data_IF_764449567500
#
_entry.id   IF_764449567500
#
_cell.length_a   1.000
_cell.length_b   1.000
_cell.length_c   1.000
_cell.angle_alpha   90.00
_cell.angle_beta   90.00
_cell.angle_gamma   90.00
#
_symmetry.space_group_name_H-M   'P 1'
#
loop_
_entity.id
_entity.type
_entity.pdbx_description
1 polymer ?
#
# COMPACT_ATOMS: atom_id res chain seq x y z
N UNK A 1 -6.13 -64.81 17.62
CA UNK A 1 -6.99 -65.19 17.87
C UNK A 1 -6.43 -65.40 19.75
N UNK A 2 -7.47 -64.74 21.07
CA UNK A 2 -7.02 -64.68 22.26
C UNK A 2 -7.59 -65.37 22.86
N UNK A 3 -7.36 -65.65 24.13
CA UNK A 3 -8.30 -65.42 25.42
C UNK A 3 -8.40 -64.88 26.32
N UNK A 4 -9.51 -64.19 27.02
CA UNK A 4 -10.59 -63.91 27.80
C UNK A 4 -9.74 -63.09 29.37
N UNK A 5 -10.30 -62.29 29.55
CA UNK A 5 -10.23 -61.93 30.97
C UNK A 5 -10.63 -60.26 31.26
N UNK A 6 -11.90 -59.96 30.53
CA UNK A 6 -12.29 -58.31 31.10
C UNK A 6 -12.53 -58.25 32.26
N UNK A 7 -12.47 -57.36 33.33
CA UNK A 7 -13.13 -56.59 34.63
C UNK A 7 -12.98 -54.97 34.37
N UNK A 8 -13.96 -54.41 33.66
CA UNK A 8 -14.32 -53.07 33.88
C UNK A 8 -14.86 -52.97 35.74
N UNK A 9 -14.53 -51.91 36.87
CA UNK A 9 -15.02 -51.48 37.83
C UNK A 9 -15.22 -50.12 38.01
N UNK A 10 -16.40 -49.77 38.22
CA UNK A 10 -17.25 -48.64 38.19
C UNK A 10 -16.88 -47.87 39.56
N UNK A 11 -16.94 -46.39 39.50
CA UNK A 11 -17.61 -45.32 40.70
C UNK A 11 -16.56 -45.42 41.62
N UNK A 12 -15.78 -44.20 41.68
CA UNK A 12 -15.27 -43.02 42.69
C UNK A 12 -14.81 -43.61 44.17
N UNK A 13 -13.59 -42.95 44.31
CA UNK A 13 -13.66 -42.48 45.62
C UNK A 13 -11.60 -41.34 45.80
N UNK A 14 -11.40 -40.44 45.60
CA UNK A 14 -10.92 -39.28 45.62
C UNK A 14 -9.22 -39.61 45.66
N UNK A 15 -8.45 -38.55 45.45
CA UNK A 15 -8.15 -37.24 45.53
C UNK A 15 -7.53 -36.54 44.80
N UNK A 16 -7.82 -35.06 44.64
CA UNK A 16 -7.41 -34.14 43.50
C UNK A 16 -5.83 -33.85 43.72
N UNK A 17 -5.49 -34.05 42.63
CA UNK A 17 -3.68 -32.92 42.58
C UNK A 17 -3.98 -32.12 41.69
N UNK A 18 -4.66 -30.75 41.60
CA UNK A 18 -3.97 -29.32 40.67
C UNK A 18 -3.33 -29.81 40.39
N UNK A 19 -2.78 -29.83 38.96
CA UNK A 19 -1.79 -29.84 38.02
C UNK A 19 -2.02 -28.48 37.33
N UNK A 20 -1.50 -27.77 38.27
CA UNK A 20 -1.50 -25.89 37.04
C UNK A 20 -0.83 -26.29 35.93
N UNK A 21 -1.21 -26.49 34.43
CA UNK A 21 -1.27 -26.53 33.79
C UNK A 21 -0.22 -25.14 32.73
N UNK A 22 0.89 -25.73 32.81
CA UNK A 22 2.10 -24.92 32.50
C UNK A 22 1.49 -24.15 31.06
N UNK A 23 0.60 -23.52 30.67
CA UNK A 23 0.37 -23.01 29.25
C UNK A 23 2.16 -22.75 28.87
N UNK A 24 1.71 -24.07 27.50
CA UNK A 24 3.04 -23.67 26.44
C UNK A 24 3.02 -22.68 26.33
N UNK A 25 4.30 -21.74 26.35
CA UNK A 25 4.62 -20.76 25.61
C UNK A 25 4.73 -21.22 24.13
N UNK A 26 4.07 -20.52 23.70
CA UNK A 26 4.21 -20.31 22.00
C UNK A 26 5.86 -20.34 21.58
N UNK A 27 5.80 -21.31 20.66
CA UNK A 27 7.55 -21.49 19.74
C UNK A 27 7.80 -20.08 19.54
N UNK A 28 9.17 -19.70 19.56
CA UNK A 28 9.80 -18.28 19.34
C UNK A 28 9.54 -18.32 17.94
N UNK A 29 8.94 -17.56 17.46
CA UNK A 29 9.25 -17.40 15.81
C UNK A 29 10.28 -16.80 15.70
N UNK A 30 10.91 -17.53 14.85
CA UNK A 30 12.80 -17.32 14.86
C UNK A 30 12.19 -15.83 14.00
N UNK A 31 13.04 -15.31 14.44
CA UNK A 31 13.03 -13.28 14.05
C UNK A 31 13.81 -13.44 12.70
N UNK A 32 13.97 -13.01 11.85
CA UNK A 32 14.50 -12.42 10.25
C UNK A 32 14.22 -14.07 8.98
N UNK A 33 13.82 -15.35 9.26
CA UNK A 33 13.79 -16.04 8.08
C UNK A 33 12.62 -16.14 7.06
N UNK A 34 12.86 -15.69 6.12
CA UNK A 34 12.11 -15.71 5.02
C UNK A 34 11.74 -16.78 4.58
N UNK A 35 10.09 -16.61 4.42
CA UNK A 35 9.02 -18.05 4.72
C UNK A 35 8.67 -18.58 3.67
N UNK A 36 8.37 -17.07 2.81
CA UNK A 36 7.55 -17.38 1.05
C UNK A 36 7.97 -16.40 0.49
N UNK A 37 8.24 -16.12 -1.15
CA UNK A 37 8.45 -15.50 -1.55
C UNK A 37 7.18 -15.62 -3.22
N UNK A 38 7.27 -14.23 -3.72
CA UNK A 38 6.09 -14.23 -4.94
C UNK A 38 7.01 -14.69 -6.22
N UNK A 39 6.72 -15.38 -7.11
CA UNK A 39 7.31 -15.81 -8.38
C UNK A 39 7.79 -14.82 -9.30
N UNK A 40 7.61 -13.62 -9.07
CA UNK A 40 8.41 -12.58 -9.96
C UNK A 40 8.51 -11.49 -8.81
N UNK A 41 9.28 -10.40 -9.97
CA UNK A 41 9.96 -9.56 -9.03
C UNK A 41 9.19 -8.58 -8.09
N UNK A 42 8.73 -8.19 -7.10
CA UNK A 42 8.00 -7.55 -6.57
C UNK A 42 8.12 -5.92 -6.33
N UNK A 43 7.28 -4.89 -7.09
CA UNK A 43 8.11 -3.70 -6.57
C UNK A 43 7.34 -3.07 -5.48
N UNK A 44 6.00 -3.56 -5.25
CA UNK A 44 5.13 -2.97 -3.86
C UNK A 44 4.19 -4.06 -3.32
N UNK A 45 4.62 -4.16 -2.35
CA UNK A 45 3.84 -4.24 -1.54
C UNK A 45 3.35 -3.42 -0.03
N UNK A 46 1.91 -3.96 0.20
CA UNK A 46 1.25 -3.11 1.56
C UNK A 46 0.37 -4.95 2.14
N UNK A 47 0.40 -4.30 3.94
CA UNK A 47 -0.84 -4.91 4.18
C UNK A 47 -1.89 -4.48 4.19
N UNK A 48 -3.22 -5.17 4.62
CA UNK A 48 -3.74 -4.72 4.56
C UNK A 48 -4.48 -4.13 6.42
N UNK A 49 -5.16 -2.96 5.97
CA UNK A 49 -5.19 -2.51 7.43
C UNK A 49 -5.31 -3.39 9.18
N UNK A 50 -6.40 -4.39 8.47
CA UNK A 50 -6.07 -5.79 9.43
C UNK A 50 -5.38 -7.00 9.76
N UNK A 51 -3.92 -6.46 9.24
CA UNK A 51 -3.15 -7.53 8.65
C UNK A 51 -3.27 -8.63 8.59
N UNK A 52 -4.25 -9.22 8.02
CA UNK A 52 -5.11 -10.44 7.50
C UNK A 52 -4.68 -10.77 5.65
N UNK A 53 -3.90 -10.05 4.96
CA UNK A 53 -4.00 -10.13 3.60
C UNK A 53 -2.75 -8.90 3.49
N UNK A 54 -1.89 -9.40 2.76
CA UNK A 54 -0.03 -8.52 2.38
C UNK A 54 -0.42 -9.05 0.39
N UNK A 55 -1.15 -7.51 0.14
CA UNK A 55 -0.69 -7.40 -1.88
C UNK A 55 0.55 -7.14 -1.77
N UNK A 56 0.81 -7.88 -2.82
CA UNK A 56 2.07 -7.34 -3.96
C UNK A 56 1.65 -7.14 -5.48
N UNK A 57 2.12 -6.18 -5.66
CA UNK A 57 2.18 -5.89 -7.33
C UNK A 57 4.23 -5.95 -7.76
N UNK A 58 3.36 -6.71 -9.04
CA UNK A 58 4.81 -7.04 -9.63
C UNK A 58 5.58 -6.20 -11.10
N UNK A 59 6.80 -6.03 -11.68
CA UNK A 59 6.85 -5.61 -12.35
C UNK A 59 6.26 -6.48 -14.23
N UNK A 60 5.81 -7.49 -13.73
CA UNK A 60 4.84 -8.65 -14.59
C UNK A 60 3.53 -8.16 -15.00
N UNK A 61 2.90 -7.11 -13.69
CA UNK A 61 1.68 -6.61 -13.93
C UNK A 61 0.90 -7.30 -12.87
N UNK A 62 1.14 -8.54 -12.59
CA UNK A 62 0.64 -9.17 -11.31
C UNK A 62 0.05 -8.73 -9.97
N UNK A 63 -1.07 -8.36 -9.73
CA UNK A 63 -1.04 -8.10 -8.46
C UNK A 63 -1.74 -9.70 -7.63
N UNK A 64 -0.59 -9.95 -6.68
CA UNK A 64 -1.03 -11.33 -5.77
C UNK A 64 -1.57 -10.81 -4.22
N UNK A 65 -1.98 -11.62 -3.68
CA UNK A 65 -2.80 -11.34 -2.20
C UNK A 65 -2.14 -12.42 -1.53
N UNK A 66 -1.90 -12.58 0.04
CA UNK A 66 -0.48 -13.62 0.12
C UNK A 66 -1.93 -13.31 1.43
N UNK A 67 -1.66 -14.56 2.02
CA UNK A 67 -1.96 -14.75 3.59
C UNK A 67 -0.98 -14.87 4.47
N UNK A 68 -0.33 -13.45 5.45
CA UNK A 68 0.45 -13.37 5.59
C UNK A 68 1.26 -14.46 7.18
N UNK A 69 -0.11 -14.75 7.58
CA UNK A 69 -0.02 -15.91 8.83
C UNK A 69 0.71 -17.58 8.43
N UNK A 70 0.00 -17.69 7.38
CA UNK A 70 0.34 -18.92 6.50
C UNK A 70 1.08 -18.65 5.84
N UNK A 71 1.61 -17.69 5.67
CA UNK A 71 2.84 -17.81 4.45
C UNK A 71 2.26 -18.64 3.11
N UNK A 72 1.64 -18.16 2.59
CA UNK A 72 0.72 -18.30 1.50
C UNK A 72 0.06 -17.67 0.54
N UNK A 73 0.43 -17.65 -1.02
CA UNK A 73 -0.75 -17.24 -2.07
C UNK A 73 -2.12 -17.61 -1.36
N UNK A 74 -3.00 -16.41 -1.24
CA UNK A 74 -4.58 -17.01 -1.03
C UNK A 74 -5.69 -16.97 -2.29
N UNK A 75 -5.31 -18.63 -2.69
CA UNK A 75 -5.75 -19.27 -3.72
C UNK A 75 -7.44 -19.69 -3.83
N UNK A 76 -7.75 -19.38 -2.60
CA UNK A 76 -8.75 -19.74 -2.37
C UNK A 76 -10.17 -18.23 -2.32
N UNK A 77 -9.46 -17.04 -3.38
CA UNK A 77 -9.98 -16.23 -4.16
C UNK A 77 -10.51 -16.88 -5.20
N UNK A 78 -11.84 -16.86 -5.36
CA UNK A 78 -12.53 -16.81 -6.77
C UNK A 78 -11.92 -16.45 -8.28
N UNK A 79 -11.01 -15.13 -7.97
CA UNK A 79 -10.51 -14.71 -8.57
C UNK A 79 -9.28 -15.51 -9.54
N UNK A 80 -7.94 -15.95 -8.66
CA UNK A 80 -7.14 -16.75 -8.68
C UNK A 80 -7.61 -18.48 -9.22
N UNK A 81 -8.62 -18.52 -9.28
CA UNK A 81 -9.17 -19.91 -9.77
C UNK A 81 -9.92 -20.13 -11.13
N UNK A 82 -10.10 -18.56 -11.54
CA UNK A 82 -10.84 -18.48 -13.02
C UNK A 82 -9.52 -17.70 -13.25
N UNK A 83 -9.50 -18.13 -14.86
CA UNK A 83 -8.38 -17.49 -16.07
C UNK A 83 -8.55 -15.72 -15.70
N UNK A 84 -9.11 -15.03 -14.97
CA UNK A 84 -9.39 -13.51 -14.88
C UNK A 84 -8.04 -13.62 -13.71
N UNK A 85 -7.21 -12.45 -14.46
CA UNK A 85 -5.90 -11.88 -13.30
C UNK A 85 -5.94 -10.92 -13.36
N UNK A 86 -5.64 -10.52 -11.80
CA UNK A 86 -5.54 -9.26 -11.59
C UNK A 86 -4.72 -8.66 -11.77
N UNK A 87 -4.18 -8.00 -13.21
CA UNK A 87 -3.34 -7.85 -13.81
C UNK A 87 -3.00 -6.36 -14.27
N UNK A 88 -2.32 -5.79 -14.48
CA UNK A 88 -2.01 -4.38 -15.53
C UNK A 88 -1.38 -4.93 -17.03
N UNK A 89 -1.40 -4.14 -17.80
CA UNK A 89 -0.92 -4.62 -19.02
C UNK A 89 1.30 -4.42 -19.02
N UNK A 90 1.09 -3.50 -17.94
CA UNK A 90 2.76 -3.63 -17.67
C UNK A 90 2.83 -3.64 -15.90
N UNK A 91 3.95 -3.03 -15.44
CA UNK A 91 4.51 -2.61 -13.82
C UNK A 91 3.42 -2.23 -13.04
N UNK A 92 3.05 -2.88 -11.72
CA UNK A 92 2.80 -2.42 -10.75
C UNK A 92 3.64 -1.56 -9.35
N UNK A 93 3.53 -0.32 -9.69
CA UNK A 93 4.48 0.65 -9.24
C UNK A 93 3.44 1.24 -8.02
N UNK A 94 2.12 1.18 -7.37
CA UNK A 94 1.92 1.45 -6.57
C UNK A 94 0.70 1.04 -6.04
N UNK A 95 0.20 0.52 -4.43
CA UNK A 95 -0.71 0.02 -4.28
C UNK A 95 -1.00 0.47 -2.65
N UNK A 96 -2.29 0.79 -2.80
CA UNK A 96 -2.99 1.17 -1.27
C UNK A 96 -4.09 0.26 -0.85
N UNK A 97 -4.62 0.64 0.54
CA UNK A 97 -6.24 -0.01 0.86
C UNK A 97 -6.98 1.09 1.45
N UNK A 98 -8.48 0.87 1.39
CA UNK A 98 -9.57 1.27 1.71
C UNK A 98 -8.95 1.51 3.43
N UNK A 99 -9.30 1.98 4.30
CA UNK A 99 -9.16 2.01 5.82
C UNK A 99 -10.22 0.35 6.61
N UNK A 100 -10.92 0.10 5.42
CA UNK A 100 -11.56 -1.26 6.04
C UNK A 100 -10.69 -2.42 5.46
N UNK A 101 -10.17 -2.52 4.35
CA UNK A 101 -9.62 -2.97 4.16
C UNK A 101 -10.15 -4.17 2.89
N UNK A 102 -11.32 -3.58 2.94
CA UNK A 102 -12.10 -4.03 1.70
C UNK A 102 -11.67 -4.06 0.21
N UNK A 103 -11.25 -3.10 -0.38
CA UNK A 103 -10.80 -2.41 -1.72
C UNK A 103 -9.43 -2.39 -1.40
N UNK A 104 -8.56 -2.83 -2.57
CA UNK A 104 -7.46 -2.22 -3.01
C UNK A 104 -7.37 -1.54 -4.18
N UNK A 105 -6.00 -0.43 -4.29
CA UNK A 105 -6.30 0.19 -5.22
C UNK A 105 -4.43 -0.37 -5.94
N UNK A 106 -4.77 0.08 -6.79
CA UNK A 106 -3.15 -0.21 -8.11
C UNK A 106 -2.67 0.54 -8.83
N UNK A 107 -1.91 0.82 -8.85
CA UNK A 107 -1.54 2.20 -9.98
C UNK A 107 -0.18 1.54 -11.05
N UNK A 108 -0.32 2.20 -12.33
CA UNK A 108 0.48 0.99 -13.33
C UNK A 108 1.60 1.82 -13.97
N UNK A 109 2.49 0.89 -14.84
CA UNK A 109 3.70 2.18 -15.53
C UNK A 109 2.56 2.85 -16.56
N UNK A 110 2.05 2.20 -17.48
CA UNK A 110 0.97 2.75 -18.34
C UNK A 110 0.09 3.67 -18.00
N UNK A 111 0.19 4.35 -16.36
CA UNK A 111 -0.83 5.35 -16.40
C UNK A 111 -2.11 5.43 -15.68
N UNK A 112 -2.76 3.76 -15.94
CA UNK A 112 -3.97 3.56 -15.70
C UNK A 112 -3.48 3.08 -13.94
N UNK A 113 -4.49 3.07 -13.51
CA UNK A 113 -5.61 2.46 -11.87
C UNK A 113 -6.50 1.57 -11.84
N UNK A 114 -6.12 0.81 -11.24
CA UNK A 114 -7.31 -0.38 -10.66
C UNK A 114 -7.81 -0.01 -9.49
N UNK A 115 -9.09 -0.60 -9.14
CA UNK A 115 -9.90 -0.44 -7.62
C UNK A 115 -10.86 -1.64 -7.63
N UNK A 116 -10.12 -2.45 -6.93
CA UNK A 116 -10.42 -4.05 -6.44
C UNK A 116 -10.94 -4.63 -5.34
N UNK A 117 -12.19 -5.50 -5.14
CA UNK A 117 -12.77 -5.96 -3.87
C UNK A 117 -12.05 -6.88 -3.79
N UNK A 118 -11.68 -6.87 -2.19
CA UNK A 118 -10.53 -7.98 -2.16
C UNK A 118 -10.69 -9.34 -1.76
N UNK A 119 -12.22 -9.31 -1.56
CA UNK A 119 -12.85 -10.51 -1.22
C UNK A 119 -12.93 -11.43 -2.39
N UNK A 120 -13.53 -11.13 -3.47
CA UNK A 120 -13.82 -11.43 -4.79
C UNK A 120 -13.04 -11.44 -5.49
N UNK A 121 -11.44 -10.88 -5.49
CA UNK A 121 -10.69 -10.26 -6.85
C UNK A 121 -11.50 -9.17 -7.99
N UNK A 122 -12.77 -9.02 -7.82
CA UNK A 122 -13.53 -8.41 -8.51
C UNK A 122 -13.07 -7.04 -8.88
N UNK A 123 -12.28 -6.67 -10.13
CA UNK A 123 -12.33 -5.08 -10.50
C UNK A 123 -13.24 -4.12 -10.41
N UNK A 124 -13.29 -3.49 -9.51
CA UNK A 124 -14.93 -2.59 -9.39
C UNK A 124 -14.64 -1.48 -10.06
N UNK A 125 -13.46 -0.82 -10.20
CA UNK A 125 -13.39 0.83 -11.33
C UNK A 125 -11.66 0.08 -11.96
N UNK A 126 -11.96 0.49 -13.50
CA UNK A 126 -10.53 0.97 -14.27
C UNK A 126 -11.06 2.16 -14.71
N UNK A 127 -9.65 3.24 -14.22
CA UNK A 127 -9.02 3.91 -14.59
C UNK A 127 -7.93 4.31 -16.10
N UNK A 128 -8.59 4.02 -16.97
CA UNK A 128 -7.25 3.94 -18.27
C UNK A 128 -6.86 5.31 -18.32
N UNK A 129 -7.48 6.05 -18.14
CA UNK A 129 -6.33 7.19 -18.24
C UNK A 129 -6.48 8.32 -16.84
N UNK A 130 -6.17 7.55 -15.90
CA UNK A 130 -6.31 8.37 -14.34
C UNK A 130 -4.77 8.98 -14.62
N UNK A 131 -3.62 9.05 -15.31
CA UNK A 131 -2.39 9.83 -15.62
C UNK A 131 -1.72 9.82 -16.72
N UNK A 132 -1.28 10.49 -17.33
CA UNK A 132 -0.58 10.23 -19.10
C UNK A 132 0.45 9.32 -18.53
N UNK A 133 1.09 9.73 -17.55
CA UNK A 133 2.64 8.52 -17.68
C UNK A 133 2.35 7.44 -15.87
N UNK A 134 3.51 6.60 -15.73
CA UNK A 134 3.20 5.87 -14.48
C UNK A 134 2.61 6.36 -13.29
N UNK A 135 1.89 5.53 -12.44
CA UNK A 135 0.74 5.94 -11.54
C UNK A 135 1.92 5.66 -10.46
N UNK A 136 2.86 6.50 -9.64
CA UNK A 136 3.95 6.25 -8.51
C UNK A 136 2.99 6.21 -6.88
N UNK A 137 2.16 6.33 -6.78
CA UNK A 137 1.99 6.82 -5.56
C UNK A 137 0.42 6.79 -5.52
N UNK A 138 -0.25 6.24 -4.54
CA UNK A 138 -1.79 6.48 -4.50
C UNK A 138 -2.04 6.07 -2.35
N UNK A 139 -3.28 6.77 -2.39
CA UNK A 139 -4.05 6.97 -1.41
C UNK A 139 -5.15 6.67 -1.16
N UNK A 140 -5.97 6.56 -0.60
CA UNK A 140 -7.39 6.46 -0.64
C UNK A 140 -7.95 7.58 0.39
N UNK A 141 -8.77 8.28 0.19
CA UNK A 141 -9.77 9.37 0.88
C UNK A 141 -10.05 8.49 2.52
N UNK A 142 -10.30 9.33 3.36
CA UNK A 142 -10.44 8.53 4.68
C UNK A 142 -12.24 7.69 4.71
N UNK A 143 -12.92 8.53 3.89
CA UNK A 143 -14.23 7.84 3.72
C UNK A 143 -14.29 6.81 2.57
N UNK A 144 -13.20 6.54 2.12
CA UNK A 144 -13.29 5.52 0.95
C UNK A 144 -14.01 6.14 -0.32
N UNK A 145 -13.89 7.44 -0.35
CA UNK A 145 -14.73 7.90 -1.96
C UNK A 145 -14.36 8.05 -3.00
N UNK A 146 -13.04 8.31 -2.67
CA UNK A 146 -11.90 9.13 -2.94
C UNK A 146 -10.83 8.58 -3.33
N UNK A 147 -9.87 8.47 -4.75
CA UNK A 147 -8.40 8.08 -4.75
C UNK A 147 -7.78 8.94 -5.20
N UNK A 148 -6.74 9.42 -4.00
CA UNK A 148 -5.74 10.39 -4.65
C UNK A 148 -4.37 9.49 -5.34
N UNK A 149 -3.90 9.89 -6.00
CA UNK A 149 -2.78 9.36 -7.28
C UNK A 149 -2.01 10.60 -7.49
N UNK A 150 -0.65 9.98 -7.62
CA UNK A 150 0.66 10.84 -8.32
C UNK A 150 1.00 9.78 -9.39
N UNK A 151 1.86 11.06 -10.11
CA UNK A 151 2.76 10.41 -11.02
C UNK A 151 3.66 10.75 -11.95
N UNK A 152 4.57 9.86 -12.43
CA UNK A 152 5.78 10.74 -13.76
C UNK A 152 5.01 11.61 -14.31
N UNK A 153 3.63 11.94 -14.72
CA UNK A 153 3.53 12.83 -15.41
C UNK A 153 3.20 14.12 -14.34
N UNK A 154 3.95 14.09 -13.23
CA UNK A 154 3.97 15.39 -12.75
C UNK A 154 2.55 16.06 -11.89
N UNK A 155 1.62 15.79 -12.47
CA UNK A 155 0.31 15.96 -11.34
C UNK A 155 -0.19 14.80 -10.49
N UNK A 156 -0.94 15.78 -9.76
CA UNK A 156 -1.76 14.56 -8.70
C UNK A 156 -3.20 14.51 -8.99
N UNK A 157 -3.73 13.62 -8.99
CA UNK A 157 -5.32 13.80 -9.26
C UNK A 157 -6.17 12.96 -8.06
N UNK A 158 -7.32 13.45 -8.08
CA UNK A 158 -8.41 13.06 -7.19
C UNK A 158 -9.19 12.25 -8.08
N UNK A 159 -9.77 10.91 -7.67
CA UNK A 159 -10.96 10.14 -8.77
C UNK A 159 -11.62 9.95 -7.99
N UNK A 160 -13.23 9.49 -8.25
CA UNK A 160 -14.52 9.83 -7.39
C UNK A 160 -14.38 7.79 -7.58
N UNK A 161 -14.46 6.82 -6.99
CA UNK A 161 -15.11 6.20 -7.01
C UNK A 161 -16.58 5.69 -7.56
N UNK A 162 -17.39 6.37 -6.83
CA UNK A 162 -18.56 6.40 -7.57
C UNK A 162 -19.07 6.63 -8.59
N UNK A 163 -18.16 7.57 -9.02
CA UNK A 163 -18.52 8.74 -10.70
C UNK A 163 -17.55 7.38 -11.44
N UNK A 164 -16.46 7.09 -10.96
CA UNK A 164 -15.23 6.22 -12.02
C UNK A 164 -14.94 7.19 -12.98
N UNK A 165 -14.85 8.56 -12.30
CA UNK A 165 -14.09 10.07 -13.15
C UNK A 165 -13.07 10.70 -12.31
N UNK A 166 -12.09 10.68 -13.06
CA UNK A 166 -10.83 11.81 -12.49
C UNK A 166 -11.79 13.59 -11.87
N UNK A 167 -11.99 13.74 -10.55
CA UNK A 167 -12.38 15.20 -10.28
C UNK A 167 -11.58 16.36 -10.16
N UNK A 168 -10.46 15.89 -9.46
CA UNK A 168 -9.15 17.18 -9.72
C UNK A 168 -7.91 17.08 -10.46
N UNK A 169 -7.46 18.13 -10.70
CA UNK A 169 -5.80 18.03 -10.34
C UNK A 169 -5.16 18.61 -10.14
N UNK A 170 -3.85 18.65 -9.37
CA UNK A 170 -3.08 19.34 -9.06
C UNK A 170 -1.68 19.27 -9.48
N UNK A 171 -1.75 21.18 -10.20
CA UNK A 171 -0.45 21.00 -11.20
C UNK A 171 0.32 22.45 -10.67
N UNK A 172 1.59 21.74 -10.42
CA UNK A 172 2.86 22.78 -10.05
C UNK A 172 3.93 22.17 -9.48
N UNK A 173 4.40 20.82 -9.46
CA UNK A 173 5.78 19.91 -9.18
C UNK A 173 6.42 20.21 -10.68
N UNK A 174 7.65 20.03 -11.09
CA UNK A 174 8.15 20.38 -11.77
C UNK A 174 8.92 19.25 -12.39
N UNK A 175 8.76 18.15 -11.35
CA UNK A 175 9.16 16.56 -11.58
C UNK A 175 8.14 15.46 -11.58
N UNK A 176 8.83 14.59 -11.34
CA UNK A 176 7.85 12.96 -11.04
C UNK A 176 7.21 13.48 -9.76
N UNK A 177 6.19 13.10 -9.29
CA UNK A 177 5.37 13.31 -7.84
C UNK A 177 5.75 11.62 -7.20
N UNK A 178 6.49 11.91 -6.43
CA UNK A 178 6.59 10.56 -5.59
C UNK A 178 5.93 9.88 -4.27
N UNK A 179 5.31 10.89 -3.63
CA UNK A 179 3.89 10.55 -2.45
C UNK A 179 3.08 11.38 -2.22
N UNK A 180 2.19 11.08 -2.00
CA UNK A 180 0.82 11.91 -2.22
C UNK A 180 0.52 11.57 -0.49
N UNK A 181 -0.26 12.00 0.07
CA UNK A 181 -1.63 11.82 1.03
C UNK A 181 -2.40 12.91 1.55
N UNK A 182 -3.60 12.46 2.09
CA UNK A 182 -4.21 13.51 2.70
C UNK A 182 -4.09 13.51 4.32
N UNK A 183 -4.38 14.85 4.38
CA UNK A 183 -4.27 14.82 6.16
C UNK A 183 -5.33 14.41 6.35
N UNK A 184 -5.23 14.37 8.09
CA UNK A 184 -6.25 13.30 8.92
C UNK A 184 -7.83 14.01 8.65
N UNK A 185 -8.21 15.24 8.44
CA UNK A 185 -9.00 16.10 8.23
C UNK A 185 -9.68 15.68 6.67
N UNK A 186 -8.69 15.50 6.29
CA UNK A 186 -8.98 15.73 4.34
C UNK A 186 -9.26 16.78 3.60
N UNK A 187 -8.80 18.07 4.32
CA UNK A 187 -8.65 19.24 4.05
C UNK A 187 -7.98 19.93 3.56
N UNK A 188 -6.81 19.05 3.15
CA UNK A 188 -5.33 19.30 2.22
C UNK A 188 -4.65 17.35 2.20
N UNK A 189 -4.29 17.87 0.80
CA UNK A 189 -3.23 17.24 -0.13
C UNK A 189 -2.10 17.46 0.49
N UNK A 190 -0.81 16.53 0.83
CA UNK A 190 0.19 16.81 0.86
C UNK A 190 1.43 15.99 -0.59
N UNK A 191 2.32 16.29 -1.05
CA UNK A 191 3.21 15.97 -1.96
C UNK A 191 4.15 15.83 -1.74
N UNK A 192 5.45 15.14 -1.99
CA UNK A 192 6.59 14.98 -2.30
C UNK A 192 6.93 15.09 -3.85
N UNK A 193 7.87 15.62 -4.45
CA UNK A 193 8.36 15.05 -5.82
C UNK A 193 9.42 15.39 -6.06
N UNK A 194 10.11 14.59 -7.08
CA UNK A 194 11.20 14.36 -7.47
C UNK A 194 12.34 15.97 -7.94
N UNK A 195 11.03 17.10 -7.50
CA UNK A 195 11.56 18.56 -8.13
C UNK A 195 12.14 18.91 -6.75
N UNK A 196 12.39 18.39 -5.59
CA UNK A 196 13.16 18.56 -4.55
C UNK A 196 11.89 19.26 -3.39
N UNK A 197 10.66 19.45 -3.78
CA UNK A 197 9.87 19.86 -3.05
C UNK A 197 8.80 19.27 -2.66
N UNK A 198 8.19 19.61 -1.45
CA UNK A 198 7.22 19.20 -0.30
C UNK A 198 5.89 20.32 -0.94
N UNK A 199 5.03 19.72 -1.06
CA UNK A 199 3.57 21.11 -1.36
C UNK A 199 2.73 20.58 -0.92
N UNK A 200 2.11 21.29 -0.27
CA UNK A 200 0.68 21.07 0.60
C UNK A 200 -0.21 22.43 -0.41
N UNK A 201 -1.54 21.47 -0.61
CA UNK A 201 -2.77 21.70 -1.50
C UNK A 201 -3.79 21.73 -0.56
N UNK A 202 -4.96 23.09 -1.08
CA UNK A 202 -6.17 22.73 -0.88
C UNK A 202 -6.78 21.34 -1.80
N UNK A 203 -7.73 21.11 -0.81
CA UNK A 203 -8.06 19.40 -1.55
C UNK A 203 -9.29 20.07 -1.76
N UNK A 204 -9.91 21.36 -1.86
CA UNK A 204 -11.29 21.20 -2.38
C UNK A 204 -11.10 22.79 -3.46
N UNK A 205 -9.83 23.21 -3.52
CA UNK A 205 -9.66 23.97 -4.69
C UNK A 205 -8.71 23.61 -5.39
N UNK A 206 -7.70 22.43 -5.52
CA UNK A 206 -6.59 21.88 -5.90
C UNK A 206 -5.63 23.19 -5.84
N UNK A 207 -5.44 24.47 -5.18
CA UNK A 207 -4.45 25.51 -5.43
C UNK A 207 -2.96 25.25 -4.24
N UNK A 208 -2.27 25.23 -4.59
CA UNK A 208 -0.91 25.24 -3.71
C UNK A 208 -0.98 26.38 -2.62
N UNK A 209 -1.18 26.08 -1.69
CA UNK A 209 -0.79 26.82 -0.40
C UNK A 209 0.74 27.10 0.38
N UNK A 210 1.00 26.12 0.34
CA UNK A 210 2.40 25.98 0.36
C UNK A 210 3.47 24.91 0.07
N UNK A 211 4.82 25.62 -0.13
CA UNK A 211 5.71 24.70 -0.77
C UNK A 211 7.36 24.56 0.06
N UNK A 212 7.16 23.99 0.59
CA UNK A 212 8.58 23.82 1.04
C UNK A 212 9.93 23.10 0.29
N UNK A 213 11.43 24.15 -0.05
CA UNK A 213 12.25 23.33 -0.72
C UNK A 213 13.33 22.87 0.64
N UNK A 214 14.06 21.79 0.55
CA UNK A 214 15.77 21.78 1.93
C UNK A 214 16.12 23.64 1.26
N UNK A 215 16.55 24.35 1.98
CA UNK A 215 17.52 24.92 2.33
C UNK A 215 18.71 24.30 1.76
N UNK A 216 19.28 24.91 0.63
CA UNK A 216 20.48 24.73 0.14
C UNK A 216 21.35 24.90 1.44
N UNK A 217 22.03 24.14 1.53
CA UNK A 217 23.34 23.97 2.59
C UNK A 217 24.09 25.77 2.12
N UNK A 218 23.64 26.84 2.91
CA UNK A 218 24.93 27.72 2.77
C UNK A 218 26.31 27.18 2.90
N UNK A 219 27.13 26.27 1.66
CA UNK A 219 28.51 26.13 2.27
C UNK A 219 29.10 27.40 2.21
N UNK A 220 29.35 27.54 3.27
CA UNK A 220 30.87 28.22 3.89
C UNK A 220 31.44 29.45 2.94
N UNK A 221 31.25 30.57 3.07
CA UNK A 221 31.84 31.92 3.16
C UNK A 221 33.01 31.24 3.79
N UNK A 222 33.77 30.87 2.88
CA UNK A 222 36.01 31.24 3.21
C UNK A 222 35.92 32.27 2.34
N UNK A 223 35.97 33.95 3.02
CA UNK A 223 36.71 34.02 3.63
C UNK A 223 38.05 34.01 2.84
N UNK A 224 38.79 34.76 1.74
CA UNK A 224 39.77 34.82 1.67
C UNK A 224 40.00 35.97 -0.25
N UNK A 225 40.42 36.72 0.44
CA UNK A 225 40.15 38.42 -0.54
C UNK A 225 40.84 38.74 -1.69
N UNK A 226 40.56 39.72 -2.17
CA UNK A 226 41.34 40.25 -3.39
C UNK A 226 40.22 40.72 -4.44
N UNK A 227 39.52 41.64 -5.13
CA UNK A 227 40.11 43.07 -4.92
C UNK A 227 39.48 43.90 -6.23
N UNK A 228 38.79 45.23 -5.57
CA UNK A 228 38.29 45.90 -6.96
C UNK A 228 36.75 45.64 -7.50
N UNK A 229 36.13 46.76 -7.37
CA UNK A 229 35.67 48.03 -7.65
C UNK A 229 35.25 48.08 -8.37
N UNK A 230 33.82 48.90 -8.85
CA UNK A 230 32.69 49.39 -9.31
C UNK A 230 31.56 49.70 -8.94
N UNK A 231 31.16 50.87 -9.57
CA UNK A 231 30.03 51.60 -9.26
C UNK A 231 29.12 51.80 -9.64
N UNK A 232 27.87 51.42 -9.04
CA UNK A 232 26.34 51.76 -9.85
C UNK A 232 25.60 50.33 -10.12
#
# INVERSE_FOLDING_TARGET
MLPKGQQFDLFRGAARARHREAAERPPRRGAGQIRFGAKSHPEVARFAPDGRALVTGSVDGFVEVWDPDGCRLRKDLEYQARDEFMMHEEAVLSCCFSRDGELCATGCADGSAKVWKLATGQCLRRFERAHSQGVTCMTFARDGTQLLSGSFDQTIKVHGLKSGRTLKEFRGHGSFVNSVTYTLDGARVVSGGSDGTVRVWDARTAEALLTFRPALAQGGGAGGGGGGGGRW
#
